data_IF_733599154636
#
_entry.id   IF_733599154636
#
_cell.length_a   1.000
_cell.length_b   1.000
_cell.length_c   1.000
_cell.angle_alpha   90.00
_cell.angle_beta   90.00
_cell.angle_gamma   90.00
#
_symmetry.space_group_name_H-M   'P 1'
#
loop_
_entity.id
_entity.type
_entity.pdbx_description
1 polymer ?
#
# COMPACT_ATOMS: atom_id res chain seq x y z
N UNK A 1 3.30 24.91 -21.51
CA UNK A 1 3.73 24.34 -20.57
C UNK A 1 2.39 23.68 -19.82
N UNK A 2 1.94 22.38 -19.90
CA UNK A 2 0.49 22.20 -18.99
C UNK A 2 1.60 21.79 -17.83
N UNK A 3 1.53 22.62 -16.56
CA UNK A 3 1.85 22.12 -15.15
C UNK A 3 1.69 20.67 -15.26
N UNK A 4 2.91 19.91 -14.84
CA UNK A 4 2.91 18.51 -14.47
C UNK A 4 1.27 18.58 -13.44
N UNK A 5 0.79 17.16 -13.98
CA UNK A 5 -0.44 17.21 -13.38
C UNK A 5 0.21 16.11 -12.25
N UNK A 6 -0.65 16.64 -10.95
CA UNK A 6 0.21 15.51 -9.84
C UNK A 6 -0.54 14.46 -9.92
N UNK A 7 0.53 13.39 -10.14
CA UNK A 7 0.53 12.08 -9.95
C UNK A 7 -0.08 11.43 -8.86
N UNK A 8 -1.78 10.83 -8.92
CA UNK A 8 -2.37 10.66 -7.60
C UNK A 8 -2.07 8.75 -8.00
N UNK A 9 -1.35 7.91 -7.01
CA UNK A 9 -1.27 6.77 -6.01
C UNK A 9 -2.45 6.02 -5.25
N UNK A 10 -2.92 5.14 -6.13
CA UNK A 10 -3.73 4.39 -4.62
C UNK A 10 -2.15 3.35 -4.09
N UNK A 11 -1.79 2.87 -2.90
CA UNK A 11 -0.57 2.36 -2.69
C UNK A 11 -1.31 1.80 -1.39
N UNK A 12 -0.84 0.07 -1.44
CA UNK A 12 -1.80 -0.72 -0.45
C UNK A 12 0.17 -1.53 0.23
N UNK A 13 0.32 -2.34 1.01
CA UNK A 13 1.43 -3.13 1.78
C UNK A 13 1.13 -4.24 2.41
N UNK A 14 1.68 -4.99 1.83
CA UNK A 14 1.61 -6.15 2.43
C UNK A 14 2.84 -6.94 3.46
N UNK A 15 2.93 -6.74 4.83
CA UNK A 15 4.07 -6.90 5.56
C UNK A 15 4.24 -7.77 6.66
N UNK A 16 5.18 -8.44 7.43
CA UNK A 16 4.99 -9.61 8.38
C UNK A 16 4.36 -9.48 9.07
N UNK A 17 3.01 -10.84 9.45
CA UNK A 17 2.67 -10.54 10.92
C UNK A 17 2.24 -12.22 11.03
N UNK A 18 1.68 -12.29 12.71
CA UNK A 18 1.39 -13.26 13.46
C UNK A 18 -0.01 -13.07 13.53
N UNK A 19 -0.48 -14.25 14.38
CA UNK A 19 -1.51 -14.62 15.35
C UNK A 19 -1.36 -13.67 16.23
N UNK A 20 -2.23 -12.58 16.71
CA UNK A 20 -2.23 -12.06 17.66
C UNK A 20 -1.14 -10.33 17.21
N UNK A 21 -0.56 -10.40 16.66
CA UNK A 21 0.49 -9.45 16.07
C UNK A 21 -0.32 -8.03 16.12
N UNK A 22 -1.41 -7.67 15.61
CA UNK A 22 -2.71 -7.01 15.29
C UNK A 22 -2.94 -6.09 16.40
N UNK A 23 -3.25 -7.16 17.27
CA UNK A 23 -3.85 -6.78 18.69
C UNK A 23 -2.92 -6.58 19.76
N UNK A 24 -1.58 -6.47 19.26
CA UNK A 24 -0.66 -6.42 20.21
C UNK A 24 0.01 -5.21 19.23
N UNK A 25 -0.08 -4.72 18.81
CA UNK A 25 0.35 -3.53 17.47
C UNK A 25 2.06 -3.79 17.04
N UNK A 26 1.68 -5.44 16.90
CA UNK A 26 3.07 -5.76 16.73
C UNK A 26 4.38 -5.45 17.74
N UNK A 27 4.39 -5.17 19.26
CA UNK A 27 4.76 -5.27 19.65
C UNK A 27 5.87 -5.99 20.58
N UNK A 28 5.50 -7.18 20.06
CA UNK A 28 6.27 -8.85 20.32
C UNK A 28 7.32 -8.29 20.32
N UNK A 29 8.39 -9.38 21.05
CA UNK A 29 9.80 -9.71 20.54
C UNK A 29 9.79 -10.28 18.87
N UNK A 30 10.59 -9.62 18.34
CA UNK A 30 11.52 -9.58 16.84
C UNK A 30 9.89 -9.48 15.54
N UNK A 31 8.75 -9.24 16.07
CA UNK A 31 7.54 -9.00 15.53
C UNK A 31 8.09 -7.27 14.52
N UNK A 32 8.46 -7.39 13.56
CA UNK A 32 9.05 -6.34 12.78
C UNK A 32 8.43 -6.19 11.65
N UNK A 33 6.84 -5.03 11.05
CA UNK A 33 6.83 -5.22 9.81
C UNK A 33 7.28 -5.12 8.77
N UNK A 34 7.96 -5.96 8.61
CA UNK A 34 8.94 -6.16 7.33
C UNK A 34 8.14 -6.00 5.85
N UNK A 35 8.25 -5.34 4.92
CA UNK A 35 7.33 -5.64 3.86
C UNK A 35 7.48 -6.57 3.14
N UNK A 36 6.42 -7.51 2.38
CA UNK A 36 6.46 -8.72 1.79
C UNK A 36 6.17 -8.27 0.19
N UNK A 37 4.77 -7.45 0.26
CA UNK A 37 4.41 -7.27 -1.43
C UNK A 37 4.14 -5.44 -1.21
N UNK A 38 4.44 -5.28 -1.94
CA UNK A 38 3.99 -3.30 -2.51
C UNK A 38 2.75 -4.08 -3.72
N UNK A 39 1.88 -3.00 -3.55
CA UNK A 39 0.52 -3.07 -4.75
C UNK A 39 0.38 -1.23 -4.71
N UNK A 40 0.50 -0.74 -6.18
CA UNK A 40 0.26 0.76 -6.10
C UNK A 40 -0.31 0.64 -7.38
N UNK A 41 -1.46 1.64 -7.45
CA UNK A 41 -1.54 2.12 -9.13
C UNK A 41 -1.90 3.33 -9.18
N UNK A 42 -1.79 3.83 -10.41
CA UNK A 42 -1.56 5.44 -11.01
C UNK A 42 -2.52 5.79 -11.64
N UNK A 43 -3.58 6.96 -10.95
CA UNK A 43 -4.94 7.65 -11.47
C UNK A 43 -4.67 8.18 -12.34
N UNK A 44 -5.61 8.70 -12.97
CA UNK A 44 -6.22 9.57 -14.02
C UNK A 44 -6.54 10.49 -13.18
N UNK A 45 -7.02 11.48 -14.36
CA UNK A 45 -7.87 13.01 -13.47
C UNK A 45 -9.06 12.21 -13.56
N UNK A 46 -9.48 11.66 -14.01
CA UNK A 46 -10.56 10.65 -13.39
C UNK A 46 -10.83 9.71 -12.62
N UNK A 47 -9.60 9.29 -12.45
CA UNK A 47 -9.40 8.51 -10.92
C UNK A 47 -9.35 7.00 -11.53
N UNK A 48 -9.41 7.06 -13.16
CA UNK A 48 -9.09 5.02 -13.78
C UNK A 48 -7.44 5.11 -13.49
N UNK A 49 -7.55 3.65 -13.02
CA UNK A 49 -6.18 2.77 -13.45
C UNK A 49 -5.56 3.34 -14.50
N UNK A 50 -4.31 3.31 -15.01
CA UNK A 50 -3.34 3.68 -15.73
C UNK A 50 -2.77 3.19 -15.84
N UNK A 51 -1.98 2.87 -14.79
CA UNK A 51 -0.70 2.22 -14.32
C UNK A 51 -0.66 1.29 -13.20
N UNK A 52 -0.16 0.09 -13.03
CA UNK A 52 -0.39 -0.69 -12.14
C UNK A 52 1.45 -0.89 -11.60
N UNK A 53 1.62 -1.20 -10.23
CA UNK A 53 2.96 -1.63 -9.64
C UNK A 53 2.78 -2.65 -8.44
N UNK A 54 3.62 -3.60 -8.71
CA UNK A 54 3.68 -5.00 -8.05
C UNK A 54 4.95 -5.46 -7.95
N UNK A 55 4.97 -5.47 -6.51
CA UNK A 55 6.11 -6.36 -6.41
C UNK A 55 6.20 -6.86 -4.99
N UNK A 56 6.82 -8.47 -5.38
CA UNK A 56 6.96 -8.91 -3.60
C UNK A 56 9.06 -8.76 -2.89
N UNK A 57 8.49 -8.66 -2.04
CA UNK A 57 9.68 -8.46 -1.26
C UNK A 57 10.29 -9.05 -0.36
N UNK A 58 11.39 -9.51 -0.47
CA UNK A 58 12.18 -10.66 0.89
C UNK A 58 12.63 -9.81 2.05
N UNK A 59 11.70 -10.13 2.81
CA UNK A 59 11.91 -9.83 4.52
C UNK A 59 13.12 -10.51 5.05
N UNK A 60 14.51 -9.73 5.77
CA UNK A 60 15.63 -9.96 6.10
C UNK A 60 16.12 -10.53 7.67
N UNK A 61 15.21 -9.79 8.27
CA UNK A 61 15.09 -10.25 9.69
C UNK A 61 13.95 -11.59 10.02
N UNK A 62 13.33 -11.78 8.91
CA UNK A 62 12.22 -12.70 9.27
C UNK A 62 11.75 -12.93 7.92
N UNK A 63 13.30 -13.86 7.43
CA UNK A 63 12.99 -14.42 6.09
C UNK A 63 12.14 -15.48 6.09
N UNK A 64 11.55 -16.32 7.05
CA UNK A 64 10.35 -17.14 6.59
C UNK A 64 8.99 -16.50 7.33
N UNK A 65 8.58 -16.61 6.35
CA UNK A 65 6.72 -15.95 6.74
C UNK A 65 6.32 -16.91 7.66
N UNK A 66 5.44 -16.56 8.27
CA UNK A 66 4.36 -17.21 9.28
C UNK A 66 3.35 -18.00 8.64
N UNK A 67 3.37 -18.98 8.61
CA UNK A 67 1.78 -19.58 8.18
C UNK A 67 0.63 -18.52 8.34
N UNK A 68 0.26 -18.26 9.39
CA UNK A 68 -0.58 -16.69 9.84
C UNK A 68 -0.33 -16.16 8.34
N UNK A 69 0.54 -15.44 7.65
CA UNK A 69 0.52 -14.48 7.27
C UNK A 69 0.67 -14.78 5.50
N UNK A 70 0.92 -15.90 5.56
CA UNK A 70 0.34 -16.68 4.16
C UNK A 70 -0.97 -17.18 3.98
N UNK A 71 -1.71 -17.79 5.04
CA UNK A 71 -2.65 -18.02 4.81
C UNK A 71 -3.94 -16.55 4.82
N UNK A 72 -3.25 -15.43 4.84
CA UNK A 72 -3.79 -14.08 5.21
C UNK A 72 -3.65 -13.57 3.65
N UNK A 73 -2.68 -13.32 3.30
CA UNK A 73 -2.41 -12.77 1.94
C UNK A 73 -2.42 -13.79 0.72
N UNK A 74 -2.25 -15.26 1.02
CA UNK A 74 -1.97 -15.94 -0.19
C UNK A 74 -0.84 -16.51 -0.65
N UNK A 75 0.27 -15.41 -0.33
CA UNK A 75 1.88 -15.22 -0.77
C UNK A 75 2.54 -16.62 -0.39
N UNK A 76 2.92 -16.74 -1.14
CA UNK A 76 3.89 -18.47 -1.06
C UNK A 76 5.49 -17.94 -0.57
N UNK A 77 5.94 -18.51 0.75
CA UNK A 77 7.22 -18.38 0.62
C UNK A 77 8.29 -18.77 -0.47
N UNK A 78 7.67 -19.96 -1.27
CA UNK A 78 8.78 -20.04 -2.41
C UNK A 78 8.71 -18.79 -3.87
N UNK A 79 7.46 -18.13 -3.68
CA UNK A 79 7.33 -17.19 -4.39
C UNK A 79 8.24 -16.22 -3.84
N UNK A 80 8.44 -15.87 -2.43
CA UNK A 80 9.28 -14.84 -2.17
C UNK A 80 10.52 -14.71 -2.35
N UNK A 81 10.78 -16.46 -2.08
CA UNK A 81 12.69 -16.87 -2.48
C UNK A 81 12.74 -16.34 -4.05
N UNK A 82 11.92 -16.87 -4.35
CA UNK A 82 12.08 -16.84 -6.35
C UNK A 82 11.92 -15.71 -6.73
N UNK A 83 10.91 -14.51 -6.75
CA UNK A 83 11.11 -13.60 -7.01
C UNK A 83 10.92 -12.34 -6.36
N UNK A 84 10.97 -12.18 -4.96
CA UNK A 84 11.12 -11.53 -3.92
C UNK A 84 12.50 -10.06 -4.02
N UNK A 85 12.39 -8.89 -4.08
CA UNK A 85 13.49 -7.72 -4.05
C UNK A 85 14.03 -7.80 -3.02
N UNK A 86 15.25 -7.28 -2.93
CA UNK A 86 16.34 -6.56 -2.15
C UNK A 86 14.86 -5.35 -1.84
N UNK A 87 15.05 -5.34 -0.28
CA UNK A 87 14.28 -4.33 0.33
C UNK A 87 14.28 -2.94 0.00
N UNK A 88 15.37 -2.34 -0.17
CA UNK A 88 15.93 -0.88 -0.73
C UNK A 88 16.05 -1.15 -2.19
N UNK A 89 15.64 -2.02 -2.62
CA UNK A 89 15.64 -2.10 -4.47
C UNK A 89 14.39 -1.72 -4.61
N UNK A 90 13.03 -2.61 -4.21
CA UNK A 90 11.43 -2.12 -4.06
C UNK A 90 11.18 -1.37 -3.51
N UNK A 91 12.02 -0.70 -2.18
CA UNK A 91 11.17 0.91 -2.03
C UNK A 91 11.54 1.99 -2.48
N UNK A 92 12.69 1.74 -3.46
CA UNK A 92 13.43 2.74 -4.83
C UNK A 92 12.56 2.42 -5.74
N UNK A 93 11.89 1.62 -6.40
CA UNK A 93 11.01 1.52 -7.36
C UNK A 93 9.74 1.84 -6.92
N UNK A 94 9.58 1.77 -5.97
CA UNK A 94 8.18 2.18 -5.74
C UNK A 94 8.53 3.82 -5.59
N UNK A 95 9.31 4.82 -4.89
CA UNK A 95 9.61 5.65 -4.63
C UNK A 95 9.30 6.28 -6.42
N UNK A 96 10.19 5.62 -6.97
CA UNK A 96 10.45 6.08 -8.54
C UNK A 96 9.00 6.49 -9.12
N UNK A 97 8.24 4.83 -8.88
CA UNK A 97 6.51 5.13 -8.83
C UNK A 97 5.65 6.23 -9.06
N UNK A 98 6.01 6.63 -7.67
CA UNK A 98 5.17 7.52 -7.30
C UNK A 98 5.79 9.05 -6.88
N UNK A 99 7.02 9.32 -7.93
CA UNK A 99 7.48 10.65 -7.81
C UNK A 99 6.39 11.56 -8.61
N UNK A 100 6.52 12.65 -8.35
CA UNK A 100 6.17 14.14 -8.76
C UNK A 100 4.58 14.02 -8.12
N UNK A 101 4.13 13.39 -7.27
CA UNK A 101 2.89 13.50 -7.17
C UNK A 101 2.35 13.07 -5.39
N UNK A 102 1.13 12.05 -5.26
CA UNK A 102 0.80 12.26 -3.53
C UNK A 102 0.07 10.54 -4.05
N UNK A 103 0.88 9.58 -2.87
CA UNK A 103 0.42 7.66 -2.38
C UNK A 103 -0.22 7.91 -1.72
N UNK A 104 -1.49 7.57 -1.48
CA UNK A 104 -2.15 7.80 -0.69
C UNK A 104 -2.57 6.48 -0.52
N UNK A 105 -2.86 5.98 0.91
CA UNK A 105 -3.00 4.44 1.57
C UNK A 105 -4.05 4.20 2.82
N UNK A 106 -4.86 3.78 3.02
CA UNK A 106 -5.78 3.44 3.67
C UNK A 106 -5.64 2.49 4.79
N UNK A 107 -4.54 3.51 5.61
CA UNK A 107 -3.88 3.23 6.90
C UNK A 107 -2.46 3.90 7.18
N UNK A 108 -1.33 3.23 8.20
CA UNK A 108 -0.65 4.44 8.35
C UNK A 108 0.67 3.29 7.54
N UNK A 109 0.51 3.05 6.65
CA UNK A 109 1.66 2.21 5.56
C UNK A 109 2.73 3.24 5.51
N UNK A 110 2.42 4.05 5.34
CA UNK A 110 3.42 5.58 5.45
C UNK A 110 4.68 5.32 6.41
N UNK A 111 4.31 4.94 7.62
CA UNK A 111 5.19 4.05 8.82
C UNK A 111 5.84 3.27 8.77
N UNK A 112 5.25 2.08 8.24
CA UNK A 112 5.73 1.30 7.61
C UNK A 112 6.74 0.82 6.76
N UNK A 113 6.63 2.03 5.21
CA UNK A 113 7.91 3.06 4.51
C UNK A 113 8.97 3.02 5.70
N UNK A 114 8.31 4.03 6.18
CA UNK A 114 9.48 4.67 7.03
C UNK A 114 10.49 3.63 7.71
N UNK A 115 9.69 2.84 8.40
CA UNK A 115 10.43 1.39 9.45
C UNK A 115 11.29 0.77 8.32
N UNK A 116 11.14 0.66 6.76
CA UNK A 116 11.48 -0.47 6.23
C UNK A 116 12.71 0.28 5.50
N UNK A 117 12.95 1.99 4.99
CA UNK A 117 13.90 2.60 5.02
C UNK A 117 14.99 3.00 5.85
N UNK A 118 14.34 2.84 7.43
CA UNK A 118 15.19 2.83 8.37
C UNK A 118 15.77 1.54 8.52
N UNK A 119 15.36 0.46 8.47
CA UNK A 119 16.06 -1.10 8.36
C UNK A 119 17.23 -0.80 7.24
N UNK A 120 16.80 -0.50 5.73
CA UNK A 120 17.70 -0.93 5.00
C UNK A 120 18.97 0.17 5.19
N UNK A 121 18.53 1.55 5.47
CA UNK A 121 19.92 2.31 5.74
C UNK A 121 20.78 2.43 6.49
N UNK A 122 19.96 1.11 7.85
CA UNK A 122 20.99 0.63 9.50
C UNK A 122 21.76 -0.50 8.42
N UNK A 123 21.24 -0.99 7.40
CA UNK A 123 22.26 -2.00 6.57
C UNK A 123 23.31 -1.83 6.02
N UNK A 124 23.15 -0.40 5.87
CA UNK A 124 23.61 0.29 4.67
C UNK A 124 23.37 0.61 3.22
N UNK A 125 22.09 0.47 3.28
CA UNK A 125 21.62 -0.18 1.79
C UNK A 125 20.87 1.27 1.71
N UNK A 126 20.80 1.95 0.55
CA UNK A 126 20.14 3.02 -0.07
C UNK A 126 19.11 3.25 -0.91
N UNK A 127 17.87 3.07 -1.18
CA UNK A 127 16.74 3.47 -2.01
C UNK A 127 17.65 4.44 -2.63
N UNK A 128 17.15 4.08 -3.79
CA UNK A 128 17.85 5.15 -5.69
C UNK A 128 17.06 5.75 -5.80
N UNK A 129 15.91 6.03 -5.10
CA UNK A 129 15.04 6.99 -5.14
C UNK A 129 15.00 7.79 -3.49
N UNK A 130 14.30 8.87 -3.81
CA UNK A 130 13.85 9.26 -2.23
C UNK A 130 12.45 9.36 -1.95
N UNK A 131 12.19 9.07 -0.58
CA UNK A 131 10.79 9.10 -0.65
C UNK A 131 10.39 10.95 -0.62
N UNK A 132 11.48 11.75 -0.25
CA UNK A 132 10.88 12.95 -0.40
C UNK A 132 10.44 13.32 -1.72
N UNK A 133 10.01 12.59 -2.92
CA UNK A 133 10.18 12.59 -4.08
C UNK A 133 8.50 12.53 -4.32
N UNK A 134 7.76 12.39 -2.99
CA UNK A 134 6.73 12.34 -3.31
C UNK A 134 5.80 12.26 -2.14
N UNK A 135 4.64 12.31 -1.80
CA UNK A 135 3.69 12.59 -0.25
C UNK A 135 3.30 11.79 -0.23
N UNK A 136 3.45 10.97 1.27
CA UNK A 136 2.58 9.54 1.33
C UNK A 136 1.31 9.79 2.39
N UNK A 137 0.17 9.81 2.23
CA UNK A 137 -0.89 10.44 3.26
C UNK A 137 -1.63 8.88 3.50
N UNK A 138 -2.18 9.06 4.47
CA UNK A 138 -3.10 8.26 5.13
C UNK A 138 -4.93 8.64 4.70
N UNK A 139 -5.28 8.36 4.36
CA UNK A 139 -6.68 8.97 3.41
C UNK A 139 -7.82 8.38 3.87
N UNK A 140 -7.58 7.33 4.91
CA UNK A 140 -8.72 6.37 6.14
C UNK A 140 -9.64 7.45 6.62
N UNK A 141 -9.04 8.88 7.09
CA UNK A 141 -10.33 9.38 8.19
C UNK A 141 -11.33 10.34 7.37
N UNK A 142 -10.73 10.61 5.56
CA UNK A 142 -11.09 11.22 4.84
C UNK A 142 -12.62 10.30 4.31
N UNK A 143 -11.95 9.49 4.08
CA UNK A 143 -12.83 8.12 3.79
C UNK A 143 -14.06 7.59 4.60
N UNK A 144 -13.46 7.32 5.49
CA UNK A 144 -14.52 7.62 6.85
C UNK A 144 -15.39 7.90 7.36
N UNK A 145 -15.14 9.70 6.85
CA UNK A 145 -16.07 10.26 7.45
C UNK A 145 -17.42 10.48 6.44
N UNK A 146 -17.11 9.83 5.19
CA UNK A 146 -17.89 10.34 4.02
C UNK A 146 -18.78 9.10 4.14
N UNK A 147 -18.23 8.34 4.41
CA UNK A 147 -18.74 6.00 4.47
C UNK A 147 -18.51 5.82 5.93
N UNK A 148 -19.22 5.97 6.51
CA UNK A 148 -18.80 5.17 8.16
C UNK A 148 -18.52 3.86 7.71
N UNK A 149 -19.37 3.48 6.90
CA UNK A 149 -19.70 1.84 6.61
C UNK A 149 -17.90 1.29 6.56
N UNK A 150 -17.64 1.52 6.13
CA UNK A 150 -15.90 1.65 5.82
C UNK A 150 -14.97 1.61 6.93
N UNK A 151 -15.20 2.02 7.99
CA UNK A 151 -14.76 2.46 9.02
C UNK A 151 -13.79 0.68 9.70
N UNK A 152 -14.81 -0.28 9.56
CA UNK A 152 -14.32 -1.61 9.93
C UNK A 152 -13.75 -2.92 9.01
N UNK A 153 -13.28 -2.27 7.59
CA UNK A 153 -13.01 -2.67 6.78
C UNK A 153 -11.56 -2.25 6.64
N UNK A 154 -10.75 -3.21 5.78
CA UNK A 154 -9.75 -3.27 4.83
C UNK A 154 -9.80 -2.24 3.95
N UNK A 155 -8.73 -1.99 3.13
CA UNK A 155 -8.50 -1.59 1.76
C UNK A 155 -8.78 -2.29 0.60
N UNK A 156 -8.85 -3.69 0.56
CA UNK A 156 -9.80 -4.82 -0.02
C UNK A 156 -10.87 -5.05 -0.11
N UNK A 157 -11.56 -4.31 1.15
CA UNK A 157 -12.94 -4.85 1.17
C UNK A 157 -13.74 -3.85 1.26
N UNK A 158 -12.74 -2.23 0.80
CA UNK A 158 -13.51 -1.02 0.72
C UNK A 158 -14.57 -1.21 -0.62
N UNK A 159 -14.51 -2.25 -1.63
CA UNK A 159 -15.15 -1.86 -2.84
C UNK A 159 -17.10 -3.00 -2.38
N UNK A 160 -16.54 -3.75 -1.42
CA UNK A 160 -17.45 -4.32 -1.14
C UNK A 160 -18.60 -3.74 -0.09
N UNK A 161 -17.46 -2.81 0.66
CA UNK A 161 -18.49 -2.10 1.63
C UNK A 161 -19.43 -0.76 1.21
N UNK A 162 -18.75 -0.10 0.09
CA UNK A 162 -19.46 0.64 -0.84
C UNK A 162 -20.57 -0.24 -1.93
N UNK A 163 -20.96 -1.32 -1.80
CA UNK A 163 -21.43 -1.85 -2.98
C UNK A 163 -21.27 -1.71 -4.19
N UNK A 164 -20.05 -1.71 -4.75
CA UNK A 164 -19.76 -1.42 -5.84
C UNK A 164 -19.30 -2.84 -6.63
N UNK A 165 -18.42 -2.68 -7.84
CA UNK A 165 -18.41 -3.87 -8.56
C UNK A 165 -17.03 -3.97 -8.67
N UNK A 166 -16.31 -5.60 -8.10
CA UNK A 166 -15.25 -6.26 -7.92
C UNK A 166 -14.33 -5.39 -9.10
N UNK A 167 -13.63 -4.46 -8.27
CA UNK A 167 -12.31 -3.38 -8.96
C UNK A 167 -11.74 -4.09 -9.90
N UNK A 168 -11.32 -5.30 -9.63
CA UNK A 168 -9.80 -6.25 -10.57
C UNK A 168 -9.94 -7.92 -10.06
N UNK A 169 -9.31 -8.80 -10.96
CA UNK A 169 -8.43 -9.69 -9.97
C UNK A 169 -7.96 -9.83 -9.16
N UNK A 170 -7.68 -10.94 -8.72
CA UNK A 170 -7.19 -10.81 -7.19
C UNK A 170 -8.06 -10.86 -5.93
N UNK A 171 -7.71 -10.90 -4.69
CA UNK A 171 -8.72 -11.01 -3.77
C UNK A 171 -7.89 -9.89 -2.43
N UNK A 172 -8.98 -10.29 -1.22
CA UNK A 172 -8.45 -8.90 -0.52
C UNK A 172 -7.32 -9.52 0.61
N UNK A 173 -6.35 -8.89 0.73
CA UNK A 173 -4.84 -8.90 1.24
C UNK A 173 -3.72 -9.37 0.43
N UNK A 174 -4.28 -8.93 -0.73
CA UNK A 174 -3.48 -8.84 -1.93
C UNK A 174 -3.22 -7.48 -2.27
N UNK A 175 -1.93 -7.09 -2.29
CA UNK A 175 -1.85 -5.35 -2.33
C UNK A 175 -1.64 -4.75 -3.45
N UNK A 176 -1.89 -5.42 -4.78
CA UNK A 176 -2.00 -4.83 -5.68
C UNK A 176 -3.45 -4.32 -5.77
N UNK A 177 -4.77 -5.90 -5.23
CA UNK A 177 -6.15 -5.69 -5.30
C UNK A 177 -6.74 -4.99 -4.28
N UNK A 178 -5.88 -4.80 -3.43
CA UNK A 178 -5.88 -3.55 -2.27
C UNK A 178 -6.19 -2.04 -2.66
N UNK A 179 -5.10 -2.04 -3.52
CA UNK A 179 -4.81 -0.60 -4.23
C UNK A 179 -5.99 -0.51 -4.83
N UNK A 180 -6.44 -1.80 -5.74
CA UNK A 180 -7.48 -1.86 -6.88
C UNK A 180 -9.27 -1.07 -5.92
N UNK A 181 -9.36 -1.59 -4.59
CA UNK A 181 -10.30 -1.26 -4.29
C UNK A 181 -10.42 0.14 -3.68
N UNK A 182 -9.19 0.43 -2.66
CA UNK A 182 -8.64 1.61 -2.66
C UNK A 182 -9.44 2.96 -4.25
N UNK A 183 -8.60 3.05 -5.10
CA UNK A 183 -8.99 3.24 -5.76
C UNK A 183 -10.37 3.92 -6.34
N UNK A 184 -11.04 2.39 -6.81
CA UNK A 184 -12.42 2.31 -6.64
C UNK A 184 -13.71 2.77 -5.44
N UNK A 185 -12.73 3.10 -4.43
CA UNK A 185 -13.70 4.01 -3.14
C UNK A 185 -13.59 5.47 -3.68
N UNK A 186 -12.10 5.60 -3.81
CA UNK A 186 -12.17 7.28 -4.16
C UNK A 186 -13.03 7.81 -5.37
N UNK A 187 -12.75 7.06 -6.47
CA UNK A 187 -13.54 7.23 -7.74
C UNK A 187 -15.23 7.42 -7.77
N UNK A 188 -15.74 6.67 -6.73
CA UNK A 188 -16.97 6.34 -5.84
C UNK A 188 -17.31 7.89 -5.35
N UNK A 189 -16.76 8.02 -4.50
CA UNK A 189 -16.95 9.23 -3.20
C UNK A 189 -16.65 10.24 -4.51
N UNK A 190 -15.78 10.60 -5.14
CA UNK A 190 -15.63 11.99 -5.76
C UNK A 190 -16.92 12.10 -6.79
N UNK A 191 -17.23 10.87 -7.75
CA UNK A 191 -18.05 10.78 -8.97
C UNK A 191 -19.43 11.60 -7.74
N UNK A 192 -19.48 11.17 -6.36
CA UNK A 192 -20.48 11.81 -5.94
C UNK A 192 -20.53 13.44 -5.20
N UNK A 193 -19.67 13.86 -5.77
CA UNK A 193 -19.03 15.48 -5.46
C UNK A 193 -18.27 15.55 -4.01
N UNK A 194 -17.91 14.41 -3.50
CA UNK A 194 -16.83 14.50 -2.79
C UNK A 194 -15.40 14.68 -2.93
N UNK A 195 -14.69 15.96 -2.95
CA UNK A 195 -13.29 16.49 -3.59
C UNK A 195 -12.14 15.75 -2.81
N UNK A 196 -10.97 15.11 -3.34
CA UNK A 196 -10.12 14.60 -2.85
C UNK A 196 -9.51 15.37 -1.64
N UNK A 197 -8.91 15.61 -0.47
CA UNK A 197 -8.48 16.28 0.24
C UNK A 197 -7.19 17.39 0.05
N UNK A 198 -7.32 18.77 0.39
CA UNK A 198 -6.51 19.58 -0.17
C UNK A 198 -4.88 19.08 -0.75
N UNK A 199 -4.42 19.15 -1.52
CA UNK A 199 -2.66 18.93 -1.61
C UNK A 199 -2.79 17.61 -2.22
N UNK A 200 -3.84 16.49 -2.50
CA UNK A 200 -3.81 15.59 -3.04
C UNK A 200 -4.03 15.75 -4.31
N UNK A 201 -4.11 16.85 -4.99
CA UNK A 201 -4.54 17.35 -6.59
C UNK A 201 -3.13 18.08 -7.27
#
# INVERSE_FOLDING_TARGET
MSSPVSSLVALDLEFTTWEGAVEGDWSGPGQLREIVQIGAVRLGEDLSVREEFEVLVRPVANPRLSPYFCALTGIRQEDVDRDGLPPAQALGDLFAFCAGGVALSYGNDMMVLGENVGWARARGEVPRHGFLDAAFLNIRPWLNALAPETAATNSGGLWKALGLARPSDGAEHSALFDAHSLAAALRHLVERGHPLPAGCR
#
